data_IF_013726315055
#
_entry.id   IF_013726315055
#
_cell.length_a   1.000
_cell.length_b   1.000
_cell.length_c   1.000
_cell.angle_alpha   90.00
_cell.angle_beta   90.00
_cell.angle_gamma   90.00
#
_symmetry.space_group_name_H-M   'P 1'
#
loop_
_entity.id
_entity.type
_entity.pdbx_description
1 polymer ?
#
# COMPACT_ATOMS: atom_id res chain seq x y z
N UNK A 1 -13.10 13.61 -0.02
CA UNK A 1 -12.55 12.46 -0.54
C UNK A 1 -13.78 11.64 -0.23
N UNK A 2 -14.19 10.82 -1.46
CA UNK A 2 -15.72 9.84 -1.90
C UNK A 2 -14.83 8.47 -1.02
N UNK A 3 -15.64 7.67 -0.32
CA UNK A 3 -15.92 6.78 0.62
C UNK A 3 -15.10 5.55 -0.66
N UNK A 4 -14.00 4.96 0.30
CA UNK A 4 -13.02 4.10 -1.18
C UNK A 4 -14.95 2.32 -1.83
N UNK A 5 -15.96 2.58 -0.43
CA UNK A 5 -17.30 1.39 -0.82
C UNK A 5 -17.50 2.11 -2.18
N UNK A 6 -17.58 3.46 -2.49
CA UNK A 6 -18.38 4.03 -3.63
C UNK A 6 -17.34 3.87 -5.06
N UNK A 7 -16.14 3.32 -5.13
CA UNK A 7 -15.15 3.05 -6.17
C UNK A 7 -16.17 2.16 -6.93
N UNK A 8 -16.51 2.75 -8.53
CA UNK A 8 -16.70 1.79 -9.59
C UNK A 8 -16.07 0.65 -9.57
N UNK A 9 -16.76 -0.43 -10.11
CA UNK A 9 -16.02 -2.00 -9.51
C UNK A 9 -15.46 -1.56 -11.42
N UNK A 10 -15.48 -1.32 -12.21
CA UNK A 10 -15.51 -0.95 -13.71
C UNK A 10 -13.74 -0.44 -13.19
N UNK A 11 -13.92 0.68 -12.65
CA UNK A 11 -12.83 1.62 -12.64
C UNK A 11 -11.65 1.01 -11.50
N UNK A 12 -12.30 0.11 -10.29
CA UNK A 12 -11.55 -0.66 -9.94
C UNK A 12 -10.71 -1.57 -10.57
N UNK A 13 -11.35 -2.16 -11.18
CA UNK A 13 -10.65 -3.40 -12.11
C UNK A 13 -9.68 -2.66 -13.20
N UNK A 14 -10.51 -1.16 -13.61
CA UNK A 14 -8.17 -0.81 -14.48
C UNK A 14 -7.48 0.24 -13.91
N UNK A 15 -7.42 -0.27 -12.35
CA UNK A 15 -6.52 0.23 -11.48
C UNK A 15 -4.96 -0.43 -11.95
N UNK A 16 -3.67 0.13 -11.82
CA UNK A 16 -2.71 0.04 -12.48
C UNK A 16 -1.91 -0.16 -11.29
N UNK A 17 -2.00 0.05 -10.07
CA UNK A 17 -0.98 0.24 -8.98
C UNK A 17 -1.67 0.81 -7.53
N UNK A 18 -0.90 0.45 -6.53
CA UNK A 18 -1.47 1.34 -5.51
C UNK A 18 0.01 1.67 -4.76
N UNK A 19 -0.19 2.88 -5.03
CA UNK A 19 0.60 3.75 -3.86
C UNK A 19 0.30 4.54 -2.41
N UNK A 20 1.36 4.10 -1.59
CA UNK A 20 0.83 3.87 -0.44
C UNK A 20 2.07 4.30 0.76
N UNK A 21 1.94 4.59 2.42
CA UNK A 21 2.57 5.42 2.99
C UNK A 21 2.86 4.07 4.16
N UNK A 22 3.70 4.38 4.58
CA UNK A 22 4.78 3.34 5.29
C UNK A 22 4.23 3.34 6.81
N UNK A 23 4.95 4.38 7.66
CA UNK A 23 4.33 4.62 9.28
C UNK A 23 3.58 4.76 9.65
N UNK A 24 3.21 3.77 9.95
CA UNK A 24 1.51 3.34 10.48
C UNK A 24 0.53 3.70 9.92
N UNK A 25 1.05 3.66 8.71
CA UNK A 25 0.15 2.93 7.24
C UNK A 25 0.28 1.79 6.92
N UNK A 26 0.86 1.41 6.54
CA UNK A 26 1.32 -0.02 6.19
C UNK A 26 2.34 -0.96 7.56
N UNK A 27 2.56 -0.42 8.26
CA UNK A 27 3.27 -0.43 9.22
C UNK A 27 2.59 -0.24 10.70
N UNK A 28 2.03 -1.18 11.75
CA UNK A 28 1.70 -0.50 12.98
C UNK A 28 2.45 -0.22 14.54
N UNK A 29 2.52 0.76 14.76
CA UNK A 29 3.30 1.25 15.57
C UNK A 29 4.89 0.69 15.87
N UNK A 30 4.71 0.97 14.59
CA UNK A 30 6.46 0.66 13.40
C UNK A 30 6.49 -0.95 13.25
N UNK A 31 5.50 -1.88 13.40
CA UNK A 31 6.37 -3.20 12.89
C UNK A 31 5.13 -3.55 12.01
N UNK A 32 5.54 -4.19 10.75
CA UNK A 32 4.99 -4.53 9.80
C UNK A 32 4.61 -5.94 10.38
N UNK A 33 3.18 -5.80 10.02
CA UNK A 33 2.21 -7.24 10.59
C UNK A 33 2.07 -8.27 9.24
N UNK A 34 2.25 -9.64 9.76
CA UNK A 34 1.81 -10.67 8.62
C UNK A 34 0.59 -10.65 8.42
N UNK A 35 -0.54 -9.65 8.50
CA UNK A 35 -1.36 -9.47 7.67
C UNK A 35 -1.05 -8.09 6.63
N UNK A 36 -0.45 -7.31 7.02
CA UNK A 36 -0.32 -6.46 6.24
C UNK A 36 0.91 -6.88 4.96
N UNK A 37 1.69 -7.99 5.42
CA UNK A 37 2.53 -8.12 4.85
C UNK A 37 1.69 -9.30 3.49
N UNK A 38 0.85 -10.18 3.66
CA UNK A 38 0.12 -10.88 3.08
C UNK A 38 -0.89 -9.83 2.49
N UNK A 39 -1.47 -8.34 2.64
CA UNK A 39 -1.99 -7.69 1.65
C UNK A 39 -1.27 -6.96 1.09
N UNK A 40 -0.03 -6.68 0.65
CA UNK A 40 0.85 -6.47 -0.25
C UNK A 40 1.35 -7.68 -1.05
N UNK A 41 1.37 -8.60 -0.58
CA UNK A 41 1.55 -10.16 -1.57
C UNK A 41 0.13 -10.47 -2.56
N UNK A 42 -1.18 -10.23 -1.89
CA UNK A 42 -2.44 -10.36 -2.61
C UNK A 42 -2.28 -9.34 -4.05
N UNK A 43 -2.03 -8.31 -3.46
CA UNK A 43 -2.14 -6.52 -4.68
C UNK A 43 -1.08 -7.45 -5.55
N UNK A 44 -0.13 -7.91 -4.92
CA UNK A 44 0.97 -7.84 -6.03
C UNK A 44 0.78 -8.75 -7.17
N UNK A 45 0.14 -10.08 -6.65
CA UNK A 45 -0.18 -11.08 -7.51
C UNK A 45 -1.76 -10.75 -8.32
N UNK A 46 -2.56 -9.88 -7.81
CA UNK A 46 -3.35 -9.12 -8.43
C UNK A 46 -3.25 -8.39 -9.59
N UNK A 47 -1.43 -8.05 -9.86
CA UNK A 47 -0.82 -7.97 -10.89
C UNK A 47 -0.88 -6.14 -10.83
N UNK A 48 -1.11 -5.57 -9.94
CA UNK A 48 -1.07 -4.29 -9.16
C UNK A 48 0.49 -3.73 -9.07
N UNK A 49 0.98 -2.48 -9.65
CA UNK A 49 1.93 -2.08 -8.99
C UNK A 49 1.93 -1.41 -7.47
N UNK A 50 3.09 -1.41 -6.78
CA UNK A 50 2.78 -1.23 -5.56
C UNK A 50 4.13 -0.30 -5.23
N UNK A 51 3.95 1.19 -4.69
CA UNK A 51 4.74 2.21 -4.68
C UNK A 51 4.96 2.71 -2.86
N UNK A 52 5.51 2.57 -2.38
CA UNK A 52 5.83 2.92 -0.58
C UNK A 52 6.12 4.37 -1.11
N UNK A 53 5.34 5.23 -0.26
CA UNK A 53 6.06 6.51 -0.19
C UNK A 53 6.40 7.25 1.24
N UNK A 54 7.26 7.63 1.44
CA UNK A 54 7.41 8.36 3.18
C UNK A 54 7.80 9.20 3.37
N UNK A 55 7.24 10.18 4.17
CA UNK A 55 8.02 11.37 4.72
C UNK A 55 9.40 11.12 5.10
N UNK A 56 9.81 10.23 5.33
CA UNK A 56 11.19 9.65 5.78
C UNK A 56 12.25 9.88 5.29
N UNK A 57 13.39 10.35 5.57
CA UNK A 57 14.80 10.73 4.58
C UNK A 57 15.11 9.67 4.13
N UNK A 58 15.68 9.76 2.93
CA UNK A 58 16.35 8.57 2.31
C UNK A 58 16.91 7.56 2.84
N UNK A 59 18.46 7.96 3.63
CA UNK A 59 18.53 7.15 4.39
C UNK A 59 18.47 6.62 5.49
N UNK A 60 16.91 6.57 5.73
CA UNK A 60 16.43 5.42 6.66
C UNK A 60 16.21 3.74 6.36
N UNK A 61 16.62 3.84 5.24
CA UNK A 61 16.29 2.43 4.60
C UNK A 61 17.79 1.62 4.71
N UNK A 62 18.75 2.65 4.47
CA UNK A 62 20.15 2.67 4.49
C UNK A 62 20.80 1.94 5.52
N UNK A 63 20.19 1.69 6.62
CA UNK A 63 20.80 1.29 8.49
C UNK A 63 20.68 -0.48 7.81
#
# INVERSE_FOLDING_TARGET
>A
MKPLAQLPRELAASLRGVIFDVDDTLTTRGRLTAEAYGALTALHDAGLSLIAVTGRPLGWTDA
#
